data_IF_202579490963
#
_entry.id   IF_202579490963
#
_cell.length_a   1.000
_cell.length_b   1.000
_cell.length_c   1.000
_cell.angle_alpha   90.00
_cell.angle_beta   90.00
_cell.angle_gamma   90.00
#
_symmetry.space_group_name_H-M   'P 1'
#
loop_
_entity.id
_entity.type
_entity.pdbx_description
1 polymer ?
#
# COMPACT_ATOMS: atom_id res chain seq x y z
N UNK A 1 -11.53 4.16 13.13
CA UNK A 1 -12.12 4.85 14.29
C UNK A 1 -12.19 6.13 14.46
N UNK A 2 -11.31 6.70 13.88
CA UNK A 2 -11.40 8.40 13.46
C UNK A 2 -12.41 9.04 12.36
N UNK A 3 -12.42 8.52 11.49
CA UNK A 3 -13.62 8.42 10.43
C UNK A 3 -14.78 8.87 11.34
N UNK A 4 -15.53 7.71 11.68
CA UNK A 4 -16.83 7.64 11.94
C UNK A 4 -16.72 8.74 13.12
N UNK A 5 -16.59 9.38 14.08
CA UNK A 5 -15.97 10.33 15.32
C UNK A 5 -16.25 11.92 14.09
N UNK A 6 -15.59 11.75 13.17
CA UNK A 6 -15.25 13.30 12.36
C UNK A 6 -16.74 12.99 11.82
N UNK A 7 -17.27 11.68 11.22
CA UNK A 7 -18.69 12.17 10.76
C UNK A 7 -19.45 12.63 11.50
N UNK A 8 -19.60 12.13 13.00
CA UNK A 8 -20.80 12.32 13.85
C UNK A 8 -20.09 13.53 13.80
N UNK A 9 -19.26 14.12 14.05
CA UNK A 9 -18.62 15.85 14.44
C UNK A 9 -19.16 16.46 13.74
N UNK A 10 -19.18 16.47 12.35
CA UNK A 10 -19.97 17.30 11.15
C UNK A 10 -21.18 17.08 11.15
N UNK A 11 -21.77 15.75 11.45
CA UNK A 11 -23.46 15.73 11.11
C UNK A 11 -24.51 16.85 12.07
N UNK A 12 -23.58 16.97 13.85
CA UNK A 12 -24.03 17.78 14.86
C UNK A 12 -24.25 19.42 14.30
N UNK A 13 -23.02 19.51 13.56
CA UNK A 13 -22.81 21.14 13.04
C UNK A 13 -23.20 21.56 12.18
N UNK A 14 -23.77 20.48 11.23
CA UNK A 14 -23.86 21.06 9.60
C UNK A 14 -25.40 20.27 9.26
N UNK A 15 -26.00 21.44 9.10
CA UNK A 15 -27.77 21.16 8.25
C UNK A 15 -27.73 20.35 7.72
N UNK A 16 -26.63 19.82 6.81
CA UNK A 16 -26.68 19.10 5.40
C UNK A 16 -25.25 17.66 5.71
N UNK A 17 -25.41 16.67 5.34
CA UNK A 17 -24.82 15.33 5.95
C UNK A 17 -23.39 15.80 4.72
N UNK A 18 -22.31 15.99 5.96
CA UNK A 18 -21.16 16.09 5.02
C UNK A 18 -20.79 14.62 4.08
N UNK A 19 -20.12 16.05 2.63
CA UNK A 19 -19.87 14.96 1.58
C UNK A 19 -18.34 13.88 1.87
N UNK A 20 -19.01 12.35 0.95
CA UNK A 20 -16.99 11.83 1.56
C UNK A 20 -15.91 12.00 1.39
N UNK A 21 -15.80 13.37 -0.07
CA UNK A 21 -15.28 13.83 -0.19
C UNK A 21 -14.49 14.58 0.87
N UNK A 22 -15.48 15.56 1.31
CA UNK A 22 -14.84 16.81 2.63
C UNK A 22 -14.17 15.86 3.64
N UNK A 23 -14.67 14.48 4.26
CA UNK A 23 -14.20 13.96 5.55
C UNK A 23 -12.91 13.28 5.01
N UNK A 24 -13.01 13.02 3.22
CA UNK A 24 -11.44 12.49 3.15
C UNK A 24 -10.38 13.45 3.21
N UNK A 25 -11.02 14.60 2.82
CA UNK A 25 -9.62 15.61 3.04
C UNK A 25 -9.36 16.37 4.54
N UNK A 26 -10.53 16.33 4.88
CA UNK A 26 -9.91 15.88 6.21
C UNK A 26 -9.49 15.62 7.49
N UNK A 27 -9.48 14.36 6.54
CA UNK A 27 -8.69 12.80 7.58
C UNK A 27 -7.26 12.83 6.74
N UNK A 28 -7.06 13.29 5.37
CA UNK A 28 -6.08 13.34 4.60
C UNK A 28 -5.07 14.98 5.42
N UNK A 29 -5.79 15.96 5.59
CA UNK A 29 -4.98 17.14 6.35
C UNK A 29 -6.12 17.36 7.76
N UNK A 30 -5.74 16.88 9.19
CA UNK A 30 -6.26 16.89 10.15
C UNK A 30 -6.22 19.01 10.79
N UNK A 31 -5.83 19.59 9.88
CA UNK A 31 -5.55 21.25 9.90
C UNK A 31 -6.94 21.84 9.75
N UNK A 32 -7.63 21.14 8.44
CA UNK A 32 -8.81 21.29 7.81
C UNK A 32 -10.52 21.28 9.11
N UNK A 33 -10.33 20.09 10.16
CA UNK A 33 -10.75 20.36 11.22
C UNK A 33 -11.36 21.61 12.38
N UNK A 34 -12.10 22.25 12.12
CA UNK A 34 -12.57 23.24 13.12
C UNK A 34 -12.23 23.35 14.45
N UNK A 35 -12.93 22.12 15.03
CA UNK A 35 -12.33 22.27 16.16
C UNK A 35 -10.79 21.36 16.63
N UNK A 36 -9.79 22.70 17.08
CA UNK A 36 -8.55 21.96 17.09
C UNK A 36 -8.38 20.60 18.23
N UNK A 37 -9.13 20.03 19.31
CA UNK A 37 -8.89 19.21 19.77
C UNK A 37 -9.62 17.83 19.01
N UNK A 38 -10.34 17.89 18.43
CA UNK A 38 -11.00 16.77 17.61
C UNK A 38 -9.44 16.64 16.41
N UNK A 39 -9.21 18.04 15.71
CA UNK A 39 -7.82 17.79 14.90
C UNK A 39 -6.82 17.17 15.62
N UNK A 40 -6.19 17.63 16.55
CA UNK A 40 -5.12 17.05 17.29
C UNK A 40 -5.56 15.43 17.61
N UNK A 41 -6.69 14.83 17.75
CA UNK A 41 -7.05 13.57 17.76
C UNK A 41 -6.82 12.99 16.87
N UNK A 42 -7.53 13.12 15.70
CA UNK A 42 -7.07 12.33 14.31
C UNK A 42 -6.14 12.57 13.92
N UNK A 43 -5.12 13.81 14.35
CA UNK A 43 -3.59 13.63 14.26
C UNK A 43 -2.96 12.20 14.87
N UNK A 44 -2.94 12.38 16.12
CA UNK A 44 -2.69 11.53 16.83
C UNK A 44 -3.36 10.07 16.37
N UNK A 45 -4.05 9.57 15.64
CA UNK A 45 -4.95 8.36 15.64
C UNK A 45 -4.21 8.10 14.03
N UNK A 46 -3.89 9.43 12.81
CA UNK A 46 -3.02 8.88 12.06
C UNK A 46 -1.92 8.22 12.05
N UNK A 47 -1.48 9.10 12.95
CA UNK A 47 0.35 8.66 13.21
C UNK A 47 0.84 7.95 13.89
N UNK A 48 -0.03 7.65 15.26
CA UNK A 48 0.38 6.35 15.80
C UNK A 48 -0.84 5.03 15.37
N UNK A 49 -1.13 5.35 14.21
CA UNK A 49 -1.94 4.03 13.44
C UNK A 49 -0.30 2.40 13.06
N UNK A 50 -0.69 1.93 13.89
CA UNK A 50 0.51 0.77 13.98
C UNK A 50 0.05 -0.16 12.40
N UNK A 51 -0.57 0.04 11.57
CA UNK A 51 -1.05 -0.91 10.71
C UNK A 51 -1.48 -0.55 9.49
N UNK A 52 -2.38 0.96 9.33
CA UNK A 52 -2.29 1.53 7.94
C UNK A 52 -2.02 3.11 8.43
N UNK A 53 -0.84 3.37 9.21
CA UNK A 53 -0.33 5.27 9.58
C UNK A 53 0.61 4.84 8.58
N UNK A 54 0.44 6.20 8.00
CA UNK A 54 1.72 6.65 6.83
C UNK A 54 2.72 5.81 7.14
N UNK A 55 3.54 6.05 7.88
CA UNK A 55 4.90 5.83 8.81
C UNK A 55 5.08 3.97 8.38
N UNK A 56 3.91 3.30 8.98
CA UNK A 56 4.07 1.83 8.65
C UNK A 56 3.66 1.44 6.92
N UNK A 57 3.04 2.04 6.19
CA UNK A 57 2.58 1.98 4.87
C UNK A 57 4.06 2.27 4.54
N UNK A 58 4.92 3.20 4.63
CA UNK A 58 6.36 3.77 4.46
C UNK A 58 7.12 2.66 4.40
N UNK A 59 7.39 1.82 5.81
CA UNK A 59 7.99 0.85 6.36
C UNK A 59 7.90 -0.84 5.72
N UNK A 60 6.39 -1.14 5.32
CA UNK A 60 6.07 -2.21 4.19
C UNK A 60 6.41 -1.90 2.99
N UNK A 61 6.14 -0.53 2.42
CA UNK A 61 7.19 -0.28 0.84
C UNK A 61 8.20 -0.56 0.79
N UNK A 62 8.92 0.24 1.61
CA UNK A 62 10.57 0.00 2.01
C UNK A 62 10.62 -1.48 2.25
N UNK A 63 10.25 -2.27 2.68
CA UNK A 63 10.81 -3.48 3.09
C UNK A 63 10.43 -4.46 1.94
N UNK A 64 9.13 -4.42 1.05
CA UNK A 64 8.12 -4.96 -0.08
C UNK A 64 9.54 -4.80 -0.89
N UNK A 65 10.03 -3.53 -1.23
CA UNK A 65 11.04 -3.65 -2.66
C UNK A 65 12.25 -3.88 -2.08
N UNK A 66 13.35 -4.02 -0.60
CA UNK A 66 14.17 -4.59 -0.32
C UNK A 66 13.84 -6.30 -0.53
N UNK A 67 12.95 -6.74 -0.42
CA UNK A 67 12.72 -8.48 -0.60
C UNK A 67 12.26 -8.64 -2.33
N UNK A 68 12.21 -7.19 -3.08
CA UNK A 68 12.01 -7.66 -4.28
C UNK A 68 13.82 -7.58 -5.00
N UNK A 69 14.43 -7.08 -4.26
CA UNK A 69 15.84 -6.58 -4.99
C UNK A 69 16.55 -8.03 -4.66
N UNK A 70 16.36 -8.50 -3.10
CA UNK A 70 16.83 -10.00 -3.14
C UNK A 70 16.39 -10.94 -3.97
N UNK A 71 14.82 -10.88 -4.08
CA UNK A 71 15.03 -12.00 -5.21
C UNK A 71 15.47 -12.19 -6.13
N UNK A 72 15.28 -10.77 -7.29
CA UNK A 72 15.95 -10.49 -8.33
C UNK A 72 17.06 -11.10 -8.51
N UNK A 73 18.19 -10.50 -7.36
CA UNK A 73 19.69 -11.38 -7.04
C UNK A 73 19.69 -12.65 -6.96
N UNK A 74 18.56 -13.06 -6.28
CA UNK A 74 18.92 -14.76 -5.84
C UNK A 74 18.04 -15.59 -7.78
N UNK A 75 17.29 -14.72 -8.53
CA UNK A 75 17.19 -15.51 -9.64
C UNK A 75 18.21 -15.30 -10.57
N UNK A 76 18.96 -14.30 -10.56
CA UNK A 76 19.87 -13.87 -11.07
C UNK A 76 21.16 -15.10 -10.24
N UNK A 77 21.90 -14.94 -10.05
CA UNK A 77 22.47 -16.34 -8.79
C UNK A 77 22.15 -17.81 -9.44
N UNK A 78 20.88 -17.91 -9.44
CA UNK A 78 20.42 -19.46 -9.95
C UNK A 78 19.85 -19.35 -11.96
N UNK A 79 21.13 -18.09 -11.83
CA UNK A 79 20.81 -18.20 -13.70
C UNK A 79 19.55 -18.41 -14.32
N UNK A 80 18.50 -17.87 -13.56
CA UNK A 80 17.08 -18.16 -14.48
C UNK A 80 16.54 -16.79 -15.12
N UNK A 81 16.04 -17.03 -16.44
CA UNK A 81 15.74 -15.89 -17.28
C UNK A 81 14.11 -15.55 -17.02
N UNK A 82 14.48 -14.05 -16.55
CA UNK A 82 12.80 -13.49 -16.03
C UNK A 82 12.94 -11.97 -16.93
N UNK A 83 11.69 -11.54 -16.53
CA UNK A 83 11.22 -10.22 -16.84
C UNK A 83 10.51 -9.39 -15.51
N UNK A 84 11.11 -8.69 -15.10
CA UNK A 84 10.46 -7.50 -13.84
C UNK A 84 9.40 -7.03 -14.16
N UNK A 85 8.42 -5.88 -13.64
CA UNK A 85 7.56 -5.52 -13.41
C UNK A 85 7.35 -4.17 -14.49
N UNK A 86 8.53 -3.52 -14.35
CA UNK A 86 8.64 -2.24 -15.23
C UNK A 86 8.65 -2.47 -16.78
N UNK A 87 9.67 -3.79 -16.82
CA UNK A 87 10.08 -4.62 -18.26
C UNK A 87 8.87 -4.48 -19.00
N UNK A 88 7.56 -5.11 -17.80
CA UNK A 88 6.28 -5.97 -18.61
C UNK A 88 5.70 -4.23 -19.08
N UNK A 89 5.62 -3.39 -17.52
CA UNK A 89 4.23 -2.36 -18.02
C UNK A 89 4.99 -1.53 -19.23
N UNK A 90 6.94 -1.50 -19.59
CA UNK A 90 7.16 -1.16 -20.96
C UNK A 90 6.67 -1.86 -22.36
N UNK A 91 6.24 -2.86 -21.94
CA UNK A 91 6.13 -3.93 -23.28
C UNK A 91 4.20 -3.84 -23.16
N UNK A 92 3.39 -3.09 -22.40
CA UNK A 92 1.95 -3.05 -22.56
C UNK A 92 1.13 -3.97 -21.79
N UNK A 93 2.23 -4.97 -21.13
CA UNK A 93 1.29 -6.17 -20.12
C UNK A 93 0.33 -5.51 -19.28
N UNK A 94 -1.23 -5.67 -19.18
CA UNK A 94 -2.26 -5.57 -18.15
C UNK A 94 -2.05 -5.88 -16.88
N UNK A 95 -1.11 -7.00 -17.20
CA UNK A 95 -0.75 -8.00 -15.92
C UNK A 95 0.70 -7.84 -15.59
N UNK A 96 1.20 -7.00 -14.75
CA UNK A 96 2.80 -6.88 -14.10
C UNK A 96 3.30 -8.18 -12.74
N UNK A 97 3.08 -9.19 -12.99
CA UNK A 97 3.43 -9.57 -11.73
C UNK A 97 4.93 -9.18 -11.11
N UNK A 98 5.74 -9.43 -10.23
CA UNK A 98 7.19 -8.57 -9.47
C UNK A 98 7.89 -9.11 -10.74
N UNK A 99 7.72 -10.58 -10.46
CA UNK A 99 8.92 -11.53 -12.16
C UNK A 99 7.80 -12.20 -13.06
N UNK A 100 8.08 -12.29 -14.27
CA UNK A 100 7.55 -13.86 -15.05
C UNK A 100 8.73 -14.32 -15.52
N UNK A 101 9.07 -15.47 -15.35
CA UNK A 101 9.75 -16.79 -15.54
C UNK A 101 9.97 -16.53 -17.12
N UNK A 102 10.68 -16.47 -17.85
CA UNK A 102 11.02 -16.66 -19.51
C UNK A 102 11.00 -18.18 -19.47
N UNK A 103 11.65 -18.98 -19.01
CA UNK A 103 11.34 -20.31 -18.57
C UNK A 103 10.89 -20.85 -17.66
N UNK A 104 9.76 -21.23 -18.00
CA UNK A 104 9.06 -21.95 -16.75
C UNK A 104 10.17 -23.32 -15.62
N UNK A 105 9.46 -22.69 -14.06
CA UNK A 105 10.55 -23.91 -13.28
C UNK A 105 9.58 -24.72 -12.61
N UNK A 106 10.48 -26.03 -12.66
CA UNK A 106 9.42 -27.15 -11.87
C UNK A 106 9.70 -27.10 -10.10
N UNK A 107 8.74 -26.46 -9.45
CA UNK A 107 9.63 -26.88 -7.75
C UNK A 107 8.21 -27.92 -6.97
N UNK A 108 8.71 -28.79 -6.70
CA UNK A 108 7.56 -29.85 -5.76
C UNK A 108 6.61 -30.46 -6.86
N UNK A 109 7.01 -29.97 -7.86
CA UNK A 109 6.06 -30.53 -8.95
C UNK A 109 4.88 -30.10 -9.14
N UNK A 110 5.05 -28.75 -8.97
CA UNK A 110 4.58 -27.24 -9.90
C UNK A 110 5.52 -26.64 -10.77
N UNK A 111 4.69 -26.51 -11.51
CA UNK A 111 5.06 -25.42 -12.90
C UNK A 111 4.97 -24.05 -12.73
N UNK A 112 6.48 -23.49 -11.78
CA UNK A 112 5.83 -21.68 -11.13
C UNK A 112 6.29 -21.03 -12.80
N UNK A 113 5.55 -20.10 -13.23
CA UNK A 113 5.79 -19.01 -14.68
C UNK A 113 5.84 -17.98 -13.72
N UNK A 114 5.40 -17.29 -12.77
CA UNK A 114 6.08 -16.23 -12.50
C UNK A 114 5.97 -16.17 -10.69
N UNK A 115 6.61 -14.77 -10.17
CA UNK A 115 6.86 -14.97 -9.03
C UNK A 115 5.95 -13.81 -8.46
N UNK A 116 5.47 -13.60 -7.14
CA UNK A 116 5.26 -12.18 -6.86
C UNK A 116 5.36 -12.42 -5.41
N UNK A 117 6.04 -11.22 -4.95
CA UNK A 117 6.49 -10.91 -3.28
C UNK A 117 5.58 -10.59 -2.30
N UNK A 118 5.25 -11.23 -1.41
CA UNK A 118 4.65 -10.61 -0.08
C UNK A 118 5.36 -10.27 0.98
N UNK A 119 6.51 -9.92 0.47
CA UNK A 119 6.89 -9.58 2.12
C UNK A 119 6.32 -8.04 2.88
N UNK A 120 5.55 -7.04 2.05
CA UNK A 120 4.75 -6.37 2.63
C UNK A 120 4.01 -6.61 3.19
N UNK A 121 2.94 -7.66 3.42
CA UNK A 121 2.21 -8.73 3.93
C UNK A 121 2.75 -8.99 5.49
N UNK A 122 2.82 -8.36 6.43
CA UNK A 122 3.11 -8.96 7.51
C UNK A 122 2.65 -7.54 8.74
#
# INVERSE_FOLDING_TARGET
>A
MARLILERFLQEHEETPPSKSVINSMLRDPSQIPDGVLANQVYQCIVNDCCYGPLVDCIKHAIGHEHEVLLRDLLLEKNLSFLDEDQLRAKGYDKTPDFILQVPVAVEGHIIHWIESKASFG
#
